data_IF_534655723913
#
_entry.id   IF_534655723913
#
_cell.length_a   1.000
_cell.length_b   1.000
_cell.length_c   1.000
_cell.angle_alpha   90.00
_cell.angle_beta   90.00
_cell.angle_gamma   90.00
#
_symmetry.space_group_name_H-M   'P 1'
#
loop_
_entity.id
_entity.type
_entity.pdbx_description
1 polymer ?
#
# COMPACT_ATOMS: atom_id res chain seq x y z
N UNK A 1 -11.58 68.31 -56.66
CA UNK A 1 -10.29 67.71 -55.70
C UNK A 1 -9.20 67.61 -56.89
N UNK A 2 -7.73 68.68 -56.41
CA UNK A 2 -6.56 67.89 -57.43
C UNK A 2 -6.46 66.38 -57.56
N UNK A 3 -5.97 66.06 -58.74
CA UNK A 3 -5.43 65.04 -59.52
C UNK A 3 -4.59 64.10 -58.00
N UNK A 4 -3.88 65.02 -57.55
CA UNK A 4 -2.85 64.74 -56.67
C UNK A 4 -3.44 63.92 -54.75
N UNK A 5 -4.58 64.48 -54.48
CA UNK A 5 -4.91 64.53 -53.70
C UNK A 5 -6.13 62.96 -53.76
N UNK A 6 -6.76 62.76 -54.83
CA UNK A 6 -7.33 61.47 -55.46
C UNK A 6 -6.78 60.35 -55.42
N UNK A 7 -5.08 60.77 -56.18
CA UNK A 7 -3.86 59.30 -56.21
C UNK A 7 -4.12 59.18 -55.11
N UNK A 8 -3.62 59.79 -53.96
CA UNK A 8 -3.20 59.69 -52.68
C UNK A 8 -4.10 58.60 -51.57
N UNK A 9 -5.09 59.55 -52.15
CA UNK A 9 -6.42 58.10 -50.95
C UNK A 9 -6.48 57.31 -51.64
N UNK A 10 -6.10 56.94 -53.37
CA UNK A 10 -6.51 55.67 -53.12
C UNK A 10 -5.47 55.02 -53.15
N UNK A 11 -4.27 55.47 -53.17
CA UNK A 11 -2.93 54.54 -52.59
C UNK A 11 -3.30 54.36 -50.99
N UNK A 12 -3.85 55.29 -50.49
CA UNK A 12 -3.99 54.95 -49.17
C UNK A 12 -4.79 54.04 -48.80
N UNK A 13 -5.98 53.78 -49.32
CA UNK A 13 -6.96 52.69 -49.38
C UNK A 13 -6.72 51.31 -50.04
N UNK A 14 -5.78 51.28 -51.09
CA UNK A 14 -5.33 50.06 -51.34
C UNK A 14 -4.38 49.52 -50.12
N UNK A 15 -3.62 50.27 -49.53
CA UNK A 15 -2.72 49.55 -48.27
C UNK A 15 -3.54 49.30 -47.40
N UNK A 16 -4.76 50.29 -46.85
CA UNK A 16 -5.70 49.73 -45.88
C UNK A 16 -6.56 48.23 -46.16
N UNK A 17 -7.10 48.16 -47.48
CA UNK A 17 -7.05 46.67 -48.12
C UNK A 17 -6.29 45.67 -47.92
N UNK A 18 -5.01 45.73 -48.49
CA UNK A 18 -4.24 45.11 -48.20
C UNK A 18 -3.39 44.29 -46.77
N UNK A 19 -3.73 45.36 -45.95
CA UNK A 19 -3.68 44.98 -44.77
C UNK A 19 -5.06 44.66 -44.09
N UNK A 20 -6.26 45.03 -44.63
CA UNK A 20 -7.20 44.11 -43.80
C UNK A 20 -7.00 42.51 -44.54
N UNK A 21 -6.91 42.26 -46.08
CA UNK A 21 -6.84 41.10 -46.57
C UNK A 21 -5.33 40.28 -45.84
N UNK A 22 -4.54 41.06 -45.18
CA UNK A 22 -3.50 39.94 -44.79
C UNK A 22 -3.81 39.47 -43.02
N UNK A 23 -4.74 40.60 -42.79
CA UNK A 23 -4.77 39.96 -41.14
C UNK A 23 -5.77 38.93 -41.72
N UNK A 24 -6.74 38.77 -42.37
CA UNK A 24 -7.33 38.14 -42.63
C UNK A 24 -7.01 36.81 -42.54
N UNK A 25 -6.23 36.46 -43.88
CA UNK A 25 -4.78 35.75 -43.97
C UNK A 25 -4.04 34.87 -42.61
N UNK A 26 -4.29 35.78 -41.64
CA UNK A 26 -3.47 35.38 -40.51
C UNK A 26 -4.19 34.66 -39.73
N UNK A 27 -5.96 35.78 -39.53
CA UNK A 27 -6.64 34.80 -39.01
C UNK A 27 -6.97 33.12 -39.18
N UNK A 28 -7.72 33.10 -40.73
CA UNK A 28 -7.50 31.82 -41.45
C UNK A 28 -6.18 30.65 -41.06
N UNK A 29 -5.12 31.32 -40.56
CA UNK A 29 -3.84 30.21 -40.03
C UNK A 29 -3.81 30.07 -39.08
N UNK A 30 -4.42 30.89 -37.85
CA UNK A 30 -5.03 30.45 -36.76
C UNK A 30 -5.82 30.13 -36.49
N UNK A 31 -7.14 29.56 -37.06
CA UNK A 31 -8.21 28.77 -37.64
C UNK A 31 -7.90 27.58 -37.74
N UNK A 32 -6.69 27.44 -38.96
CA UNK A 32 -6.27 26.06 -39.14
C UNK A 32 -5.42 25.17 -37.87
N UNK A 33 -4.67 26.31 -36.89
CA UNK A 33 -3.65 25.69 -36.25
C UNK A 33 -4.84 25.02 -34.93
N UNK A 34 -5.79 25.84 -34.88
CA UNK A 34 -6.90 25.74 -33.24
C UNK A 34 -7.58 24.61 -33.84
N UNK A 35 -7.71 24.08 -35.15
CA UNK A 35 -8.78 22.93 -35.53
C UNK A 35 -7.69 21.89 -35.84
N UNK A 36 -6.52 21.74 -35.64
CA UNK A 36 -5.31 20.51 -35.50
C UNK A 36 -5.25 20.42 -34.05
N UNK A 37 -5.14 21.31 -33.12
CA UNK A 37 -5.18 21.43 -32.24
C UNK A 37 -6.22 20.52 -30.95
N UNK A 38 -7.54 20.90 -31.68
CA UNK A 38 -9.28 20.34 -31.41
C UNK A 38 -8.81 18.63 -31.80
N UNK A 39 -8.70 18.97 -33.05
CA UNK A 39 -8.07 16.90 -33.32
C UNK A 39 -7.49 16.37 -32.91
N UNK A 40 -6.15 16.78 -31.77
CA UNK A 40 -5.02 15.92 -31.44
C UNK A 40 -5.99 15.42 -29.87
N UNK A 41 -6.55 17.27 -29.22
CA UNK A 41 -7.07 16.35 -27.94
C UNK A 41 -8.44 15.61 -28.13
N UNK A 42 -8.99 15.42 -29.17
CA UNK A 42 -9.58 14.13 -29.62
C UNK A 42 -9.41 12.97 -29.52
N UNK A 43 -7.91 12.99 -30.17
CA UNK A 43 -7.20 11.79 -30.40
C UNK A 43 -6.81 11.13 -28.80
N UNK A 44 -6.37 12.25 -28.13
CA UNK A 44 -6.41 12.07 -27.15
C UNK A 44 -7.40 11.51 -25.88
N UNK A 45 -8.61 11.90 -26.25
CA UNK A 45 -9.37 11.29 -25.39
C UNK A 45 -10.02 9.70 -25.96
N UNK A 46 -9.88 9.57 -26.74
CA UNK A 46 -9.90 8.20 -27.78
C UNK A 46 -9.07 7.08 -27.85
N UNK A 47 -7.56 8.09 -27.07
CA UNK A 47 -6.57 7.04 -26.26
C UNK A 47 -6.20 6.85 -25.26
N UNK A 48 -7.18 7.22 -23.97
CA UNK A 48 -7.26 7.19 -22.92
C UNK A 48 -7.88 5.63 -22.96
N UNK A 49 -7.06 5.01 -22.22
CA UNK A 49 -7.80 3.69 -21.06
C UNK A 49 -8.54 3.83 -20.24
N UNK A 50 -9.90 3.35 -19.90
CA UNK A 50 -11.26 3.34 -18.64
C UNK A 50 -10.07 2.07 -17.81
N UNK A 51 -9.70 2.40 -16.83
CA UNK A 51 -9.54 1.80 -15.63
C UNK A 51 -10.62 0.97 -15.50
N UNK A 52 -9.69 -0.49 -14.82
CA UNK A 52 -10.99 -1.83 -14.74
C UNK A 52 -10.84 -1.97 -12.89
N UNK A 53 -12.28 -1.92 -12.49
CA UNK A 53 -11.72 -2.11 -11.41
C UNK A 53 -11.44 -3.87 -11.26
N UNK A 54 -10.47 -4.16 -10.17
CA UNK A 54 -10.29 -5.71 -10.05
C UNK A 54 -11.22 -6.54 -9.67
N UNK A 55 -11.07 -7.74 -9.85
CA UNK A 55 -12.27 -8.49 -9.09
C UNK A 55 -11.58 -8.99 -8.23
N UNK A 56 -12.42 -9.45 -6.92
CA UNK A 56 -12.30 -10.40 -5.89
C UNK A 56 -12.13 -11.41 -6.16
N UNK A 57 -12.63 -12.07 -6.81
CA UNK A 57 -12.38 -13.65 -7.43
C UNK A 57 -10.50 -13.92 -7.43
N UNK A 58 -9.73 -13.06 -8.42
CA UNK A 58 -8.69 -13.13 -8.38
C UNK A 58 -7.89 -12.72 -7.56
N UNK A 59 -8.34 -12.64 -6.00
CA UNK A 59 -7.26 -13.02 -4.85
C UNK A 59 -8.18 -13.84 -4.10
N UNK A 60 -9.02 -14.48 -4.22
CA UNK A 60 -9.93 -15.72 -3.72
C UNK A 60 -9.33 -17.03 -3.87
N UNK A 61 -9.02 -18.00 -3.17
CA UNK A 61 -8.29 -19.33 -3.57
C UNK A 61 -8.85 -19.95 -2.76
N UNK A 62 -9.32 -21.37 -3.45
CA UNK A 62 -9.86 -22.52 -2.81
C UNK A 62 -9.00 -23.02 -1.77
N UNK A 63 -8.69 -23.12 -0.62
CA UNK A 63 -8.07 -24.67 0.53
C UNK A 63 -8.67 -25.20 0.95
N UNK A 64 -8.06 -26.29 0.77
CA UNK A 64 -8.19 -27.23 1.37
C UNK A 64 -7.30 -27.77 2.91
N UNK A 65 -8.21 -28.47 3.97
CA UNK A 65 -7.54 -28.70 5.08
C UNK A 65 -8.13 -29.75 5.80
N UNK A 66 -7.26 -30.76 6.74
CA UNK A 66 -7.97 -31.89 7.09
C UNK A 66 -7.00 -31.97 8.53
N UNK A 67 -7.76 -32.40 9.31
CA UNK A 67 -7.44 -32.51 10.60
C UNK A 67 -6.87 -33.83 11.34
N UNK A 68 -5.31 -33.80 12.11
CA UNK A 68 -5.00 -35.12 12.33
C UNK A 68 -4.56 -34.44 14.13
N UNK A 69 -5.93 -35.12 14.15
CA UNK A 69 -5.65 -35.46 15.98
C UNK A 69 -5.44 -33.59 16.29
N UNK A 70 -4.25 -33.11 17.08
CA UNK A 70 -4.41 -31.99 17.46
C UNK A 70 -3.76 -30.82 16.29
N UNK A 71 -3.27 -31.25 15.36
CA UNK A 71 -2.78 -31.22 14.06
C UNK A 71 -3.76 -30.37 12.76
N UNK A 72 -3.66 -29.23 12.46
CA UNK A 72 -4.33 -28.62 11.53
C UNK A 72 -3.24 -29.07 10.38
N UNK A 73 -3.93 -29.57 9.03
CA UNK A 73 -3.10 -29.55 7.64
C UNK A 73 -3.85 -28.66 6.65
N UNK A 74 -3.00 -28.06 6.28
CA UNK A 74 -3.62 -27.25 4.75
C UNK A 74 -2.79 -27.88 3.69
N UNK A 75 -3.41 -27.88 2.50
CA UNK A 75 -3.00 -28.60 1.37
C UNK A 75 -2.20 -27.22 0.89
N UNK A 76 -1.10 -27.40 0.18
CA UNK A 76 -0.55 -26.25 -0.58
C UNK A 76 -0.43 -26.55 -1.77
N UNK A 77 -0.01 -27.67 -2.21
CA UNK A 77 0.12 -28.41 -3.48
C UNK A 77 -0.45 -29.72 -3.76
N UNK A 78 -1.20 -30.00 -4.97
CA UNK A 78 -1.66 -31.56 -5.09
C UNK A 78 -1.30 -31.76 -6.25
N UNK A 79 -0.86 -32.82 -7.16
CA UNK A 79 0.19 -33.06 -8.08
C UNK A 79 -0.47 -34.46 -8.82
N UNK A 80 -1.37 -34.85 -9.29
CA UNK A 80 -1.83 -35.92 -10.26
C UNK A 80 -0.79 -37.10 -10.42
N UNK A 81 -0.61 -38.10 -10.19
CA UNK A 81 0.99 -39.02 -11.16
C UNK A 81 -0.48 -40.13 -12.02
N UNK A 82 0.51 -40.36 -13.42
CA UNK A 82 0.40 -41.09 -14.07
C UNK A 82 -0.40 -42.59 -13.65
N UNK A 83 -0.28 -42.97 -12.55
CA UNK A 83 -0.71 -43.84 -11.50
C UNK A 83 -2.15 -44.16 -11.17
N UNK A 84 -2.99 -42.97 -11.10
CA UNK A 84 -4.08 -42.31 -10.28
C UNK A 84 -3.99 -42.68 -9.16
N UNK A 85 -2.55 -41.83 -8.60
CA UNK A 85 -2.23 -41.54 -7.14
C UNK A 85 -1.92 -39.99 -6.86
N UNK A 86 -1.62 -38.91 -5.64
CA UNK A 86 -1.14 -37.82 -6.29
C UNK A 86 -0.06 -37.28 -5.02
N UNK A 87 0.61 -36.71 -5.68
CA UNK A 87 1.53 -35.98 -4.48
C UNK A 87 1.14 -34.81 -4.42
N UNK A 88 1.13 -35.16 -2.91
CA UNK A 88 0.64 -33.78 -1.75
C UNK A 88 1.73 -33.31 -1.02
N UNK A 89 1.74 -31.89 -0.94
CA UNK A 89 2.43 -30.87 -0.20
C UNK A 89 1.22 -30.33 0.94
N UNK A 90 1.50 -30.28 2.35
CA UNK A 90 0.60 -29.44 3.05
C UNK A 90 1.48 -29.11 3.73
N UNK A 91 0.81 -27.82 4.50
CA UNK A 91 1.70 -26.88 5.66
C UNK A 91 0.92 -27.55 7.60
N UNK A 92 1.48 -28.25 7.93
CA UNK A 92 0.93 -28.45 9.81
C UNK A 92 0.93 -27.75 10.19
N UNK A 93 0.47 -27.33 11.03
CA UNK A 93 -0.25 -26.93 12.48
C UNK A 93 -0.36 -27.48 13.30
N UNK A 94 0.49 -26.57 14.24
CA UNK A 94 0.01 -26.83 15.87
C UNK A 94 0.14 -26.05 16.60
N UNK A 95 -0.45 -25.88 17.89
CA UNK A 95 -0.54 -25.01 19.23
C UNK A 95 0.91 -25.82 20.20
N UNK A 96 1.68 -24.88 19.72
CA UNK A 96 2.71 -25.14 21.17
C UNK A 96 2.52 -24.28 22.47
N UNK A 97 1.73 -24.55 23.25
CA UNK A 97 1.44 -24.13 24.85
C UNK A 97 2.59 -23.71 25.67
N UNK A 98 4.04 -24.17 25.71
CA UNK A 98 4.63 -23.85 26.18
C UNK A 98 6.33 -23.09 25.57
N UNK A 99 5.75 -22.32 24.55
CA UNK A 99 6.62 -21.42 23.52
C UNK A 99 6.62 -19.50 24.44
N UNK A 100 7.70 -19.31 24.35
CA UNK A 100 8.17 -17.77 24.57
C UNK A 100 7.64 -16.89 23.86
N UNK A 101 6.34 -16.20 24.65
CA UNK A 101 5.99 -15.08 23.42
C UNK A 101 6.01 -13.66 23.47
N UNK A 102 5.89 -12.32 22.79
CA UNK A 102 6.05 -11.25 23.36
C UNK A 102 4.86 -11.01 24.30
N UNK A 103 5.15 -9.94 25.53
CA UNK A 103 4.10 -9.61 25.99
C UNK A 103 4.06 -8.17 25.93
N UNK A 104 3.55 -7.13 26.21
CA UNK A 104 3.40 -5.86 26.70
C UNK A 104 4.18 -5.25 27.01
N UNK A 105 4.86 -4.26 26.37
CA UNK A 105 6.25 -3.80 26.26
C UNK A 105 6.18 -2.54 27.81
N UNK A 106 7.20 -2.36 28.69
CA UNK A 106 7.25 -1.81 30.05
C UNK A 106 8.68 -0.81 29.49
N UNK A 107 7.86 0.17 30.65
CA UNK A 107 8.84 1.17 31.08
C UNK A 107 9.68 0.68 32.51
N UNK A 108 10.94 0.22 32.39
CA UNK A 108 11.67 -0.23 33.27
C UNK A 108 12.28 1.25 33.97
N UNK A 109 12.66 1.29 35.19
CA UNK A 109 13.36 1.60 35.85
C UNK A 109 14.73 1.33 36.24
N UNK A 110 15.89 1.95 36.23
CA UNK A 110 16.94 1.83 36.49
C UNK A 110 17.98 2.56 37.53
N UNK A 111 18.78 2.11 38.70
CA UNK A 111 19.75 2.66 39.48
C UNK A 111 20.45 3.14 38.63
N UNK A 112 21.25 4.30 39.23
CA UNK A 112 22.27 4.86 38.51
C UNK A 112 23.60 4.37 37.92
N UNK A 113 24.02 3.21 38.48
CA UNK A 113 25.09 2.15 38.21
C UNK A 113 24.42 0.69 36.82
N UNK A 114 22.91 1.21 36.78
CA UNK A 114 22.44 0.01 35.91
C UNK A 114 22.94 -1.46 36.10
N UNK A 115 22.48 -1.57 37.47
CA UNK A 115 23.09 -2.98 37.96
C UNK A 115 21.40 -3.69 38.61
N UNK A 116 20.25 -2.42 38.96
CA UNK A 116 19.46 -2.98 39.27
C UNK A 116 18.29 -2.71 38.57
N UNK A 117 17.22 -3.11 38.18
CA UNK A 117 16.13 -2.75 37.13
C UNK A 117 15.14 -3.23 38.10
N UNK A 118 14.14 -2.22 37.57
CA UNK A 118 12.49 -2.16 37.97
C UNK A 118 11.57 -2.08 37.30
N UNK A 119 10.51 -2.88 37.43
CA UNK A 119 9.25 -2.40 36.65
C UNK A 119 8.10 -2.40 37.61
N UNK A 120 7.53 -0.99 37.50
CA UNK A 120 6.79 -0.51 38.76
C UNK A 120 7.12 -0.78 40.09
N UNK A 121 6.68 -1.13 41.43
CA UNK A 121 7.40 -1.92 42.12
C UNK A 121 8.18 -3.20 42.41
N UNK A 122 8.58 -3.95 41.18
CA UNK A 122 8.89 -4.90 41.45
C UNK A 122 10.14 -4.71 41.06
N UNK A 123 11.18 -5.27 41.77
CA UNK A 123 13.14 -5.52 41.04
C UNK A 123 12.88 -6.95 40.16
N UNK A 124 13.48 -6.51 39.11
CA UNK A 124 14.08 -7.42 37.87
C UNK A 124 15.00 -8.67 38.90
N UNK A 125 15.07 -9.95 38.32
CA UNK A 125 16.23 -10.82 38.79
C UNK A 125 16.73 -11.54 37.84
N UNK A 126 18.29 -11.87 37.64
CA UNK A 126 18.43 -12.32 36.88
C UNK A 126 17.46 -14.02 37.00
N UNK A 127 17.45 -14.43 35.77
CA UNK A 127 16.74 -16.12 35.45
C UNK A 127 17.93 -16.83 35.41
N UNK A 128 17.33 -17.85 36.58
CA UNK A 128 18.09 -19.28 36.44
C UNK A 128 19.14 -19.12 38.22
N UNK A 129 19.09 -18.09 38.88
CA UNK A 129 20.09 -17.17 39.99
C UNK A 129 18.75 -17.21 41.12
N UNK A 130 18.11 -18.24 41.88
CA UNK A 130 17.23 -18.15 43.12
C UNK A 130 18.15 -18.28 43.89
N UNK A 131 18.15 -17.35 44.93
CA UNK A 131 18.90 -17.14 46.14
C UNK A 131 18.40 -18.35 47.03
N UNK A 132 18.59 -19.22 48.10
CA UNK A 132 18.36 -19.50 49.05
C UNK A 132 18.88 -19.46 50.20
N UNK A 133 18.71 -19.91 50.92
CA UNK A 133 18.81 -20.10 52.46
C UNK A 133 19.46 -21.48 52.89
N UNK A 134 20.31 -21.34 54.16
CA UNK A 134 20.81 -23.14 54.15
C UNK A 134 20.14 -24.07 54.12
N UNK A 135 19.08 -23.84 54.54
CA UNK A 135 17.68 -24.90 54.62
C UNK A 135 16.92 -24.96 53.60
N UNK A 136 17.23 -24.21 52.57
CA UNK A 136 16.50 -23.83 50.69
C UNK A 136 15.39 -23.92 50.87
N UNK A 137 15.11 -22.92 51.73
CA UNK A 137 14.18 -21.80 51.51
C UNK A 137 14.34 -20.50 50.91
N UNK A 138 13.69 -19.44 50.26
CA UNK A 138 14.20 -18.04 49.76
C UNK A 138 14.76 -17.70 50.29
N UNK A 139 16.12 -16.87 50.20
CA UNK A 139 16.42 -15.41 50.90
C UNK A 139 16.21 -14.28 50.70
N UNK A 140 15.31 -13.97 51.17
CA UNK A 140 14.74 -12.58 50.87
C UNK A 140 16.52 -11.26 51.54
N UNK A 141 17.08 -11.69 52.17
CA UNK A 141 17.89 -10.77 52.42
C UNK A 141 19.08 -10.66 51.34
N UNK A 142 19.17 -11.94 50.47
CA UNK A 142 20.34 -11.88 49.69
C UNK A 142 19.93 -12.04 48.04
N UNK A 143 18.07 -11.75 48.10
CA UNK A 143 17.18 -11.30 46.74
C UNK A 143 16.80 -10.74 46.90
N UNK A 144 16.33 -9.78 47.91
CA UNK A 144 15.32 -9.03 47.91
C UNK A 144 13.70 -9.08 48.38
N UNK A 145 12.77 -8.78 48.37
CA UNK A 145 11.31 -8.99 49.01
C UNK A 145 10.98 -9.23 47.82
N UNK A 146 10.15 -10.33 47.47
CA UNK A 146 9.93 -11.18 46.42
C UNK A 146 8.56 -11.97 47.01
N UNK A 147 7.01 -10.95 46.95
CA UNK A 147 5.83 -12.21 47.32
C UNK A 147 5.97 -13.49 47.01
N UNK A 148 6.27 -13.88 45.66
CA UNK A 148 5.87 -15.01 44.94
C UNK A 148 7.02 -16.08 45.50
N UNK A 149 8.24 -15.66 45.51
CA UNK A 149 9.34 -16.82 46.13
C UNK A 149 9.55 -16.89 47.49
N UNK A 150 9.05 -15.75 48.11
CA UNK A 150 8.46 -15.95 49.87
C UNK A 150 7.35 -17.23 50.27
N UNK A 151 6.45 -17.25 49.00
CA UNK A 151 5.52 -18.05 49.37
C UNK A 151 5.66 -19.58 49.04
N UNK A 152 6.55 -19.88 48.39
CA UNK A 152 7.19 -21.06 47.58
C UNK A 152 7.95 -22.61 48.82
N UNK A 153 7.49 -23.51 49.29
CA UNK A 153 8.55 -24.39 50.01
C UNK A 153 9.95 -24.68 49.55
N UNK A 154 10.62 -25.38 50.08
CA UNK A 154 11.84 -25.72 49.55
C UNK A 154 11.82 -26.92 48.25
N UNK A 155 11.20 -27.39 48.10
CA UNK A 155 10.56 -28.05 46.95
C UNK A 155 10.19 -27.67 46.10
N UNK A 156 9.26 -26.50 45.98
CA UNK A 156 8.73 -25.95 44.59
C UNK A 156 10.05 -24.80 44.22
N UNK A 157 10.37 -24.54 44.76
CA UNK A 157 11.81 -23.42 44.77
C UNK A 157 13.16 -24.17 43.81
N UNK A 158 12.91 -26.04 44.47
CA UNK A 158 13.91 -26.67 43.71
C UNK A 158 13.22 -26.89 42.04
N UNK A 159 12.06 -27.37 41.96
CA UNK A 159 11.47 -27.37 40.64
C UNK A 159 11.32 -26.12 40.14
N UNK A 160 11.04 -24.31 40.73
CA UNK A 160 11.27 -23.28 40.05
C UNK A 160 12.63 -23.46 39.41
N UNK A 161 13.44 -23.48 40.14
CA UNK A 161 14.97 -23.71 39.62
C UNK A 161 14.94 -24.51 38.01
N UNK A 162 14.40 -26.02 38.02
CA UNK A 162 14.69 -26.71 37.31
C UNK A 162 13.87 -26.22 35.53
N UNK A 163 12.74 -25.62 36.01
CA UNK A 163 11.94 -24.91 35.24
C UNK A 163 12.37 -23.67 34.57
N UNK A 164 12.84 -22.65 35.16
CA UNK A 164 14.13 -21.57 34.80
C UNK A 164 15.16 -21.89 33.88
N UNK A 165 15.81 -23.03 34.48
CA UNK A 165 16.96 -23.78 33.31
C UNK A 165 16.18 -23.93 32.23
N UNK A 166 14.93 -24.24 31.96
CA UNK A 166 14.20 -24.72 31.20
C UNK A 166 13.94 -23.73 30.03
N UNK A 167 13.18 -22.51 30.54
CA UNK A 167 12.98 -21.21 30.14
C UNK A 167 13.88 -20.29 29.61
N UNK A 168 15.13 -20.29 30.16
CA UNK A 168 16.40 -20.31 29.92
C UNK A 168 16.88 -20.50 28.29
N UNK A 169 16.83 -21.82 28.40
CA UNK A 169 17.03 -22.44 27.06
C UNK A 169 15.62 -21.99 25.73
N UNK A 170 14.75 -22.20 25.73
CA UNK A 170 13.86 -21.72 25.28
C UNK A 170 13.44 -19.78 24.71
N UNK A 171 13.89 -19.16 25.52
CA UNK A 171 14.56 -17.28 25.71
C UNK A 171 15.79 -17.76 24.62
N UNK A 172 16.75 -18.31 24.91
CA UNK A 172 17.98 -18.56 24.41
C UNK A 172 17.98 -19.07 22.54
N UNK A 173 17.07 -19.95 22.65
CA UNK A 173 16.98 -20.25 21.31
C UNK A 173 16.45 -19.39 20.52
N UNK A 174 14.95 -18.92 20.88
CA UNK A 174 14.37 -17.83 20.32
C UNK A 174 14.50 -16.60 19.99
N UNK A 175 15.53 -15.55 21.58
CA UNK A 175 15.59 -14.86 21.10
C UNK A 175 17.25 -14.52 21.07
N UNK A 176 17.51 -15.70 20.94
CA UNK A 176 19.10 -15.19 21.12
C UNK A 176 20.08 -15.40 22.80
N UNK A 177 21.06 -15.51 22.61
CA UNK A 177 22.10 -15.80 23.20
C UNK A 177 22.15 -15.17 24.24
N UNK A 178 22.14 -15.14 25.84
CA UNK A 178 21.56 -13.58 26.54
C UNK A 178 21.61 -14.33 28.16
N UNK A 179 22.24 -13.01 28.94
CA UNK A 179 21.14 -13.22 29.89
C UNK A 179 19.67 -12.62 30.25
N UNK A 180 18.85 -13.12 30.74
CA UNK A 180 17.26 -13.05 30.68
C UNK A 180 16.95 -12.44 32.25
N UNK A 181 16.58 -11.42 32.68
CA UNK A 181 15.74 -11.09 33.97
C UNK A 181 14.37 -11.29 33.62
N UNK A 182 13.72 -11.85 34.83
CA UNK A 182 12.23 -12.09 35.37
C UNK A 182 12.21 -11.78 36.28
N UNK A 183 10.67 -11.49 36.48
CA UNK A 183 9.79 -11.03 37.25
C UNK A 183 8.50 -12.08 37.19
N UNK A 184 7.84 -12.42 38.55
CA UNK A 184 6.52 -12.93 38.57
C UNK A 184 5.76 -12.39 38.85
N UNK A 185 4.17 -12.05 37.68
CA UNK A 185 2.91 -11.50 37.94
C UNK A 185 2.14 -12.07 38.50
N UNK A 186 1.16 -12.07 39.32
CA UNK A 186 -0.02 -12.62 40.24
C UNK A 186 -0.75 -11.85 39.12
N UNK A 187 -1.85 -12.98 38.24
CA UNK A 187 -2.93 -12.94 37.34
C UNK A 187 -4.02 -12.77 38.61
N UNK A 188 -4.70 -11.35 38.43
CA UNK A 188 -5.86 -11.14 39.72
C UNK A 188 -6.99 -12.23 39.49
N UNK A 189 -7.22 -12.74 38.68
CA UNK A 189 -8.06 -13.34 38.06
C UNK A 189 -8.14 -15.26 38.49
N UNK A 190 -6.40 -15.74 38.07
CA UNK A 190 -6.47 -16.70 38.49
C UNK A 190 -6.07 -16.98 39.57
N UNK A 191 -5.21 -16.02 40.16
CA UNK A 191 -4.19 -16.07 41.63
C UNK A 191 -2.75 -16.27 41.39
N UNK A 192 -2.37 -17.08 39.82
CA UNK A 192 -1.51 -17.80 39.84
C UNK A 192 -0.45 -16.69 39.04
N UNK A 193 1.02 -17.07 39.19
CA UNK A 193 2.04 -16.75 39.25
C UNK A 193 2.55 -16.57 37.46
N UNK A 194 2.79 -15.81 36.92
CA UNK A 194 3.42 -15.87 35.63
C UNK A 194 4.95 -15.09 35.53
N UNK A 195 5.42 -16.13 34.67
CA UNK A 195 6.56 -15.40 34.56
C UNK A 195 6.71 -14.22 32.97
N UNK A 196 7.60 -13.18 33.73
CA UNK A 196 7.90 -12.18 32.71
C UNK A 196 9.43 -12.03 32.28
N UNK A 197 9.87 -11.67 31.23
CA UNK A 197 11.46 -11.94 31.32
C UNK A 197 11.85 -10.60 30.37
N UNK A 198 12.79 -10.12 30.59
CA UNK A 198 13.18 -9.04 29.96
C UNK A 198 14.82 -9.48 29.33
N UNK A 199 15.65 -8.72 28.24
CA UNK A 199 16.57 -9.59 28.04
C UNK A 199 17.52 -8.25 28.71
N UNK A 200 18.58 -8.73 28.95
CA UNK A 200 19.59 -8.04 29.94
C UNK A 200 20.01 -6.71 29.08
N UNK A 201 20.62 -6.93 27.39
CA UNK A 201 21.28 -6.21 27.14
C UNK A 201 19.88 -5.07 26.16
N UNK A 202 18.94 -5.81 26.06
CA UNK A 202 17.98 -4.47 26.30
C UNK A 202 17.95 -3.34 27.40
N UNK A 203 17.76 -3.84 28.30
CA UNK A 203 18.20 -3.04 29.48
C UNK A 203 19.11 -2.14 29.72
N UNK A 204 20.44 -2.52 29.39
CA UNK A 204 21.67 -2.20 29.79
C UNK A 204 21.82 -0.90 28.60
N UNK A 205 21.59 -1.20 27.05
CA UNK A 205 21.50 -1.05 26.26
C UNK A 205 20.62 0.56 25.93
N UNK A 206 19.43 0.51 26.93
CA UNK A 206 18.08 1.26 26.57
C UNK A 206 18.69 2.81 27.46
N UNK A 207 18.19 4.05 26.93
CA UNK A 207 18.29 5.75 27.66
C UNK A 207 17.45 5.49 28.41
N UNK A 208 17.55 6.27 30.01
CA UNK A 208 17.41 6.56 30.72
C UNK A 208 16.95 7.95 31.23
N UNK A 209 16.12 8.48 31.48
CA UNK A 209 15.72 9.38 32.26
C UNK A 209 16.47 10.16 33.79
N UNK A 210 16.24 11.42 34.36
CA UNK A 210 17.32 11.53 35.21
C UNK A 210 16.86 11.23 36.58
N UNK A 211 15.24 10.72 36.52
CA UNK A 211 14.51 10.33 37.50
C UNK A 211 14.92 8.57 37.13
N UNK A 212 15.89 7.65 36.57
CA UNK A 212 16.09 6.02 35.83
C UNK A 212 14.97 5.50 35.54
N UNK A 213 14.04 6.40 34.69
CA UNK A 213 13.10 5.49 33.69
C UNK A 213 13.79 5.39 32.36
N UNK A 214 13.53 4.70 31.82
CA UNK A 214 13.62 4.49 30.59
C UNK A 214 12.88 4.90 29.36
N UNK A 215 13.58 5.81 29.03
CA UNK A 215 12.32 6.97 27.63
C UNK A 215 11.96 6.13 26.63
N UNK A 216 12.18 4.57 26.40
CA UNK A 216 11.43 3.63 25.55
C UNK A 216 11.14 2.72 26.39
N UNK A 217 9.91 1.90 25.60
CA UNK A 217 9.29 0.72 25.74
C UNK A 217 10.61 0.02 25.42
N UNK A 218 10.87 -1.03 26.53
CA UNK A 218 11.55 -2.55 26.35
C UNK A 218 10.55 -3.54 26.34
N UNK A 219 11.33 -4.20 25.56
CA UNK A 219 10.49 -5.41 25.06
C UNK A 219 10.45 -6.34 25.95
N UNK A 220 9.43 -6.89 26.24
CA UNK A 220 8.82 -7.97 27.26
C UNK A 220 8.56 -9.53 26.51
N UNK A 221 8.81 -10.76 27.35
CA UNK A 221 8.72 -11.83 26.78
C UNK A 221 7.82 -12.39 27.79
N UNK A 222 6.73 -13.84 27.61
CA UNK A 222 6.24 -14.03 28.16
C UNK A 222 6.11 -15.76 28.09
N UNK A 223 6.11 -17.13 28.98
CA UNK A 223 5.54 -18.33 28.33
C UNK A 223 3.79 -18.12 27.81
N UNK A 224 3.69 -18.91 26.91
CA UNK A 224 2.30 -18.73 26.17
C UNK A 224 1.65 -19.92 25.44
N UNK A 225 0.92 -19.50 24.29
CA UNK A 225 0.70 -20.48 23.48
C UNK A 225 1.59 -19.99 22.15
N UNK A 226 1.89 -20.48 20.77
CA UNK A 226 2.14 -19.95 19.77
C UNK A 226 1.57 -21.09 18.68
N UNK A 227 1.54 -20.86 17.84
CA UNK A 227 1.01 -21.60 16.51
C UNK A 227 2.29 -22.06 15.79
N UNK A 228 2.55 -23.04 16.16
CA UNK A 228 4.00 -23.54 14.79
C UNK A 228 3.52 -24.02 13.85
N UNK A 229 4.52 -23.88 12.28
CA UNK A 229 3.84 -24.30 11.08
C UNK A 229 5.13 -25.10 10.66
N UNK A 230 4.80 -26.18 9.92
CA UNK A 230 5.47 -27.15 9.64
C UNK A 230 5.44 -27.48 7.83
N UNK A 231 6.18 -27.47 7.26
CA UNK A 231 6.05 -28.05 5.84
C UNK A 231 6.29 -28.86 5.46
N UNK A 232 5.35 -30.01 5.24
CA UNK A 232 5.53 -31.31 4.71
C UNK A 232 5.45 -31.24 2.82
N UNK A 233 6.77 -31.37 2.25
CA UNK A 233 6.78 -31.64 0.81
C UNK A 233 6.80 -32.89 0.13
N UNK A 234 6.07 -33.01 -1.16
CA UNK A 234 5.83 -34.35 -1.98
C UNK A 234 5.41 -35.63 -0.40
N UNK A 235 4.44 -35.61 -0.31
CA UNK A 235 3.76 -36.80 -0.20
C UNK A 235 3.58 -37.85 -1.06
N UNK A 236 4.08 -38.82 -1.27
CA UNK A 236 4.11 -39.72 -2.59
C UNK A 236 3.09 -40.89 -2.31
N UNK A 237 2.16 -41.21 -3.26
CA UNK A 237 1.41 -42.32 -3.10
C UNK A 237 -0.42 -42.23 -2.38
N UNK A 238 -0.38 -40.71 -2.28
CA UNK A 238 -2.08 -40.50 -2.07
C UNK A 238 -2.96 -40.87 -2.57
N UNK A 239 -4.19 -41.42 -2.02
CA UNK A 239 -5.36 -41.31 -2.79
C UNK A 239 -6.69 -40.16 -2.45
N UNK A 240 -7.13 -39.70 -3.56
CA UNK A 240 -7.74 -38.40 -2.98
C UNK A 240 -9.33 -38.74 -3.72
N UNK A 241 -10.45 -38.56 -2.49
CA UNK A 241 -11.52 -38.90 -3.13
C UNK A 241 -12.31 -37.73 -3.53
N UNK A 242 -13.27 -37.28 -4.28
CA UNK A 242 -14.21 -36.38 -5.12
C UNK A 242 -15.62 -36.35 -4.73
N UNK A 243 -15.99 -35.87 -4.37
CA UNK A 243 -17.65 -35.23 -4.83
C UNK A 243 -18.50 -35.67 -6.03
N UNK A 244 -19.65 -35.53 -6.20
CA UNK A 244 -20.63 -35.35 -7.75
C UNK A 244 -20.20 -33.74 -8.35
N UNK A 245 -19.76 -32.78 -7.46
CA UNK A 245 -19.37 -31.69 -7.93
C UNK A 245 -18.01 -31.34 -8.23
N UNK A 246 -17.31 -32.25 -8.35
CA UNK A 246 -15.37 -32.18 -8.68
C UNK A 246 -14.88 -32.21 -7.21
N UNK A 247 -15.13 -31.43 -6.26
CA UNK A 247 -15.10 -30.92 -4.98
C UNK A 247 -13.98 -32.29 -4.26
N UNK A 248 -12.71 -32.24 -3.94
CA UNK A 248 -11.70 -33.40 -3.37
C UNK A 248 -12.31 -33.33 -1.58
N UNK A 249 -12.86 -34.41 -1.15
CA UNK A 249 -13.76 -34.55 0.22
C UNK A 249 -12.51 -35.05 1.16
N UNK A 250 -12.22 -35.91 0.45
CA UNK A 250 -11.27 -36.66 1.52
C UNK A 250 -9.78 -37.39 0.69
N UNK A 251 -8.90 -37.07 1.75
CA UNK A 251 -7.74 -37.45 1.16
C UNK A 251 -7.08 -39.05 2.00
N UNK A 252 -6.45 -39.40 1.32
CA UNK A 252 -5.68 -40.85 2.19
C UNK A 252 -3.91 -40.40 2.24
N UNK A 253 -3.39 -40.67 3.34
CA UNK A 253 -1.88 -40.61 3.34
C UNK A 253 -1.47 -42.01 3.82
N UNK A 254 -0.51 -42.43 2.42
CA UNK A 254 0.30 -43.46 2.80
C UNK A 254 1.21 -43.58 4.33
N UNK A 255 0.72 -44.44 5.25
CA UNK A 255 1.93 -44.62 6.55
C UNK A 255 1.87 -45.79 6.97
N UNK A 256 3.33 -46.06 6.16
CA UNK A 256 3.88 -47.93 6.52
C UNK A 256 2.96 -48.76 6.87
N UNK A 257 1.96 -49.00 6.11
CA UNK A 257 1.09 -50.42 5.67
C UNK A 257 -0.02 -50.17 6.12
N UNK A 258 -0.47 -49.30 7.24
CA UNK A 258 -1.82 -48.67 6.98
C UNK A 258 -2.47 -47.45 6.53
N UNK A 259 -2.68 -47.04 5.47
CA UNK A 259 -3.37 -45.85 5.30
C UNK A 259 -4.09 -44.92 5.85
N UNK A 260 -4.35 -43.98 5.89
CA UNK A 260 -5.23 -43.42 6.89
C UNK A 260 -5.67 -42.16 5.79
N UNK A 261 -7.07 -42.04 5.99
CA UNK A 261 -8.05 -41.37 5.40
C UNK A 261 -8.61 -40.01 6.34
N UNK A 262 -8.50 -39.02 5.91
CA UNK A 262 -9.22 -37.28 6.50
C UNK A 262 -10.01 -36.88 5.74
N UNK A 263 -10.95 -36.79 6.22
CA UNK A 263 -11.82 -35.59 5.38
C UNK A 263 -11.22 -34.60 5.50
N UNK A 264 -11.76 -33.84 4.53
CA UNK A 264 -11.82 -32.69 3.67
C UNK A 264 -12.12 -31.53 3.95
N UNK A 265 -11.73 -30.53 4.79
CA UNK A 265 -12.37 -29.18 4.80
C UNK A 265 -12.19 -28.22 3.64
N UNK A 266 -13.07 -27.97 2.88
CA UNK A 266 -12.90 -26.94 1.76
C UNK A 266 -13.47 -25.31 2.25
N UNK A 267 -12.58 -24.53 2.34
CA UNK A 267 -12.65 -23.08 2.46
C UNK A 267 -12.38 -22.22 1.33
N UNK A 268 -12.79 -20.84 0.99
CA UNK A 268 -12.54 -20.02 0.17
C UNK A 268 -11.65 -18.63 1.13
N UNK A 269 -10.61 -18.82 1.00
CA UNK A 269 -9.54 -17.42 1.28
C UNK A 269 -9.59 -16.25 0.28
N UNK A 270 -9.74 -14.98 0.83
CA UNK A 270 -9.45 -14.36 0.04
C UNK A 270 -8.06 -13.71 0.97
N UNK A 271 -7.10 -13.00 -0.16
CA UNK A 271 -6.23 -12.13 -0.03
C UNK A 271 -6.77 -10.54 -0.25
N UNK A 272 -7.03 -10.05 1.33
CA UNK A 272 -7.62 -9.46 1.40
C UNK A 272 -6.96 -7.70 1.19
N UNK A 273 -5.64 -7.80 1.64
CA UNK A 273 -4.59 -6.80 1.69
C UNK A 273 -4.41 -6.63 0.23
N UNK A 274 -3.96 -7.75 -0.85
CA UNK A 274 -3.81 -7.90 -2.10
C UNK A 274 -4.99 -7.40 -2.69
N UNK A 275 -6.00 -7.66 -2.58
CA UNK A 275 -7.26 -7.09 -3.15
C UNK A 275 -6.96 -5.08 -2.53
N UNK A 276 -7.26 -5.27 -1.38
CA UNK A 276 -7.32 -3.73 -0.91
C UNK A 276 -6.32 -2.54 -1.76
N UNK A 277 -4.76 -2.87 -1.60
CA UNK A 277 -3.75 -2.57 -2.62
C UNK A 277 -4.22 -2.34 -4.14
N UNK A 278 -4.83 -3.46 -4.43
CA UNK A 278 -5.27 -3.29 -6.19
C UNK A 278 -6.27 -2.53 -6.45
N UNK A 279 -7.51 -1.97 -5.10
CA UNK A 279 -8.31 -1.02 -5.40
C UNK A 279 -8.00 -0.09 -5.22
N UNK A 280 -6.95 0.39 -4.08
CA UNK A 280 -6.52 1.74 -3.71
C UNK A 280 -5.87 2.21 -5.39
N UNK A 281 -5.59 1.33 -6.10
CA UNK A 281 -4.43 1.66 -7.17
C UNK A 281 -5.60 1.47 -8.36
N UNK A 282 -6.54 1.39 -8.21
CA UNK A 282 -7.61 1.41 -8.96
C UNK A 282 -8.46 2.67 -9.00
N UNK A 283 -8.66 3.22 -7.75
CA UNK A 283 -9.12 5.05 -6.77
C UNK A 283 -8.35 5.56 -7.79
N UNK A 284 -6.99 5.91 -7.40
CA UNK A 284 -5.95 6.64 -7.48
C UNK A 284 -5.93 6.40 -9.44
N UNK A 285 -5.66 5.29 -10.11
CA UNK A 285 -5.77 5.50 -11.27
C UNK A 285 -7.36 6.51 -12.24
N UNK A 286 -8.37 6.25 -12.03
CA UNK A 286 -9.63 6.43 -12.00
C UNK A 286 -9.70 7.97 -11.72
N UNK A 287 -9.18 8.67 -10.77
CA UNK A 287 -9.01 9.81 -10.51
C UNK A 287 -8.02 10.74 -11.22
N UNK A 288 -6.84 9.83 -11.70
CA UNK A 288 -5.91 10.50 -12.71
C UNK A 288 -6.82 10.84 -14.04
N UNK A 289 -7.76 9.38 -14.35
CA UNK A 289 -8.45 9.42 -16.15
C UNK A 289 -9.69 10.42 -15.58
N UNK A 290 -10.25 10.62 -14.65
CA UNK A 290 -11.10 11.26 -14.63
C UNK A 290 -10.79 12.80 -14.58
N UNK A 291 -9.57 13.66 -14.20
CA UNK A 291 -8.77 14.41 -14.25
C UNK A 291 -8.59 14.96 -15.73
N UNK A 292 -8.10 14.18 -16.40
CA UNK A 292 -7.40 14.32 -17.70
C UNK A 292 -8.60 14.68 -18.65
N UNK A 293 -10.06 13.64 -18.50
CA UNK A 293 -11.04 14.04 -19.09
C UNK A 293 -11.33 15.63 -19.28
N UNK A 294 -11.57 15.90 -17.70
CA UNK A 294 -12.11 17.11 -17.31
C UNK A 294 -10.99 18.19 -17.99
N UNK A 295 -9.62 17.76 -18.00
CA UNK A 295 -8.93 19.05 -18.49
C UNK A 295 -8.53 19.19 -20.43
N UNK A 296 -8.82 18.06 -20.70
CA UNK A 296 -9.11 17.84 -22.06
C UNK A 296 -10.24 18.26 -22.64
N UNK A 297 -11.42 18.36 -21.97
CA UNK A 297 -12.55 19.10 -22.42
C UNK A 297 -12.80 20.45 -22.19
N UNK A 298 -11.77 20.52 -20.96
CA UNK A 298 -11.73 22.24 -20.44
C UNK A 298 -10.73 23.13 -21.87
N UNK A 299 -9.95 22.29 -22.10
CA UNK A 299 -9.03 22.77 -23.13
C UNK A 299 -9.96 22.55 -24.44
N UNK A 300 -10.72 21.49 -24.82
CA UNK A 300 -11.55 21.95 -26.21
C UNK A 300 -12.36 23.29 -26.04
N UNK A 301 -13.01 23.31 -25.13
CA UNK A 301 -13.78 24.46 -24.82
C UNK A 301 -13.05 25.71 -25.00
N UNK A 302 -12.32 26.44 -24.30
CA UNK A 302 -11.38 27.35 -24.69
C UNK A 302 -10.80 27.24 -26.11
N UNK A 303 -10.63 26.25 -26.86
CA UNK A 303 -10.04 26.23 -28.02
C UNK A 303 -11.46 26.65 -29.21
N UNK A 304 -12.59 25.97 -28.85
CA UNK A 304 -14.02 26.10 -29.48
C UNK A 304 -14.49 27.71 -29.05
N UNK A 305 -14.38 28.48 -27.93
CA UNK A 305 -14.40 29.82 -27.96
C UNK A 305 -13.37 30.61 -28.84
N UNK A 306 -12.06 29.94 -28.69
CA UNK A 306 -11.06 30.89 -29.40
C UNK A 306 -11.37 30.81 -30.67
N UNK A 307 -11.33 30.01 -31.85
CA UNK A 307 -12.37 29.51 -33.23
C UNK A 307 -13.53 30.48 -33.53
N UNK A 308 -14.14 30.85 -32.60
CA UNK A 308 -15.86 31.20 -32.51
C UNK A 308 -15.23 32.83 -32.56
N UNK A 309 -14.71 33.05 -31.71
CA UNK A 309 -13.83 34.76 -31.61
C UNK A 309 -13.76 35.22 -32.79
N UNK A 310 -12.08 34.42 -33.44
CA UNK A 310 -11.53 34.26 -34.62
C UNK A 310 -12.80 34.39 -36.13
N UNK A 311 -13.68 33.55 -35.69
CA UNK A 311 -14.50 33.71 -37.18
C UNK A 311 -15.51 35.40 -37.02
N UNK A 312 -15.82 35.37 -35.76
CA UNK A 312 -16.54 36.77 -35.58
C UNK A 312 -15.62 37.86 -36.26
N UNK A 313 -14.73 37.98 -35.95
CA UNK A 313 -13.15 39.01 -36.22
C UNK A 313 -13.06 38.97 -37.98
N UNK A 314 -13.11 37.67 -38.37
CA UNK A 314 -12.73 37.22 -39.55
C UNK A 314 -14.45 38.32 -40.59
N UNK A 315 -15.07 37.79 -40.05
CA UNK A 315 -16.40 38.33 -40.69
C UNK A 315 -16.78 40.11 -40.83
N UNK A 316 -16.03 40.93 -39.62
CA UNK A 316 -15.68 42.14 -39.59
C UNK A 316 -14.40 42.20 -40.40
N UNK A 317 -13.66 41.94 -40.58
CA UNK A 317 -12.47 42.22 -41.58
C UNK A 317 -13.45 41.97 -43.13
N UNK A 318 -13.86 40.89 -43.05
CA UNK A 318 -14.74 40.82 -44.84
C UNK A 318 -15.48 42.23 -44.93
N UNK A 319 -15.93 42.33 -43.77
CA UNK A 319 -17.38 43.63 -44.07
C UNK A 319 -16.28 44.91 -44.47
N UNK A 320 -15.25 45.38 -43.51
CA UNK A 320 -14.29 46.45 -43.99
C UNK A 320 -13.83 46.23 -44.96
N UNK A 321 -13.42 45.36 -45.99
CA UNK A 321 -12.85 44.96 -46.75
C UNK A 321 -13.92 45.45 -48.14
N UNK A 322 -15.36 44.48 -48.15
CA UNK A 322 -16.16 45.33 -48.98
C UNK A 322 -16.34 46.71 -49.33
N UNK A 323 -16.50 47.68 -47.97
CA UNK A 323 -16.81 48.47 -47.49
C UNK A 323 -15.33 49.20 -48.35
N UNK A 324 -13.98 49.07 -48.06
CA UNK A 324 -12.50 49.64 -48.60
C UNK A 324 -13.29 49.00 -50.02
N UNK A 325 -13.30 47.83 -50.95
CA UNK A 325 -13.32 48.30 -52.36
C UNK A 325 -14.51 49.07 -53.06
N UNK A 326 -15.51 48.87 -52.25
CA UNK A 326 -16.90 49.88 -52.44
C UNK A 326 -15.86 51.41 -53.19
N UNK A 327 -15.41 51.56 -51.79
CA UNK A 327 -14.75 53.23 -51.80
C UNK A 327 -13.57 53.30 -52.77
N UNK A 328 -13.01 52.65 -53.16
CA UNK A 328 -11.72 52.46 -54.41
C UNK A 328 -12.41 52.15 -55.73
N UNK A 329 -13.42 51.82 -56.03
CA UNK A 329 -14.37 51.57 -57.06
C UNK A 329 -14.55 53.50 -57.35
N UNK A 330 -15.10 53.78 -56.39
CA UNK A 330 -16.03 55.24 -56.43
C UNK A 330 -14.59 56.20 -56.57
N UNK A 331 -13.55 55.92 -56.08
CA UNK A 331 -12.56 56.83 -55.96
C UNK A 331 -11.50 56.72 -57.67
N UNK A 332 -11.67 55.71 -57.56
CA UNK A 332 -11.18 55.18 -58.85
C UNK A 332 -12.00 55.61 -60.48
N UNK A 333 -13.10 56.12 -60.11
CA UNK A 333 -14.12 56.68 -61.14
C UNK A 333 -13.73 58.15 -60.82
N UNK A 334 -13.29 58.47 -60.02
CA UNK A 334 -13.56 60.05 -59.77
C UNK A 334 -11.79 60.19 -60.70
N UNK A 335 -11.28 59.55 -60.47
CA UNK A 335 -9.63 59.75 -60.61
C UNK A 335 -9.52 59.68 -62.41
N UNK A 336 -10.14 58.28 -62.70
CA UNK A 336 -10.52 58.48 -64.29
C UNK A 336 -11.20 59.74 -65.00
N UNK A 337 -12.58 60.31 -64.34
CA UNK A 337 -13.47 61.17 -64.87
C UNK A 337 -12.37 62.86 -64.84
N UNK A 338 -11.38 62.57 -63.75
CA UNK A 338 -10.71 63.66 -63.78
C UNK A 338 -9.60 63.98 -65.19
N UNK A 339 -9.05 62.50 -65.44
CA UNK A 339 -7.72 62.04 -66.19
C UNK A 339 -8.61 62.58 -67.27
N UNK A 340 -9.67 62.29 -68.07
CA UNK A 340 -10.79 62.09 -69.33
C UNK A 340 -10.67 63.63 -69.62
N UNK A 341 -11.17 64.48 -68.53
CA UNK A 341 -11.46 65.76 -68.62
C UNK A 341 -10.11 66.50 -68.81
N UNK A 342 -9.39 66.22 -68.25
CA UNK A 342 -7.84 66.97 -68.23
C UNK A 342 -7.68 66.85 -69.84
N UNK A 343 -7.51 65.35 -70.32
CA UNK A 343 -7.33 65.40 -72.20
C UNK A 343 -7.69 65.76 -72.94
N UNK A 344 -9.13 66.05 -72.86
CA UNK A 344 -9.71 66.80 -73.35
C UNK A 344 -9.84 67.85 -73.68
N UNK A 345 -8.89 68.82 -72.37
CA UNK A 345 -8.81 70.27 -72.06
C UNK A 345 -7.43 70.71 -72.57
N UNK A 346 -6.65 69.73 -72.67
CA UNK A 346 -5.35 70.11 -73.68
C UNK A 346 -5.23 69.18 -75.47
N UNK A 347 -5.97 68.27 -75.56
CA UNK A 347 -5.99 67.63 -76.96
C UNK A 347 -7.16 68.19 -77.70
#
# INVERSE_FOLDING_TARGET
>A
MGMAASQARFLGLTARKTNVEFEGQQINQQRTTLSNQSANYYNDLLGMSVPVPPSVDDYTKTVYTFEDGALTNQITAMIAQNNGTYTVSYLRQWTDDFSVVGASTSIVNANEDKTVFKVGSTTLRKLGTIPTTADGTYDKDAGGADSYLESLSKDQITQLKAEEDEYIKLLQNKYGAGDYMVRYIQDTTTGEYNPYFYKLADLETANYDDNGNSQSNINCYKIGSETKTEEVKAVTGCQIEKDSSGRYINITLPNDGNPVTYSLTTSTVTDQDAYEDAMNQYEYEKYEYDQAINEINAKIEIIQSQDKNLELRLKQLDTEQDAISTELDAVSQVIQKNTESTFKTFG
#
